data_IF_195531506101
#
_entry.id   IF_195531506101
#
_cell.length_a   1.000
_cell.length_b   1.000
_cell.length_c   1.000
_cell.angle_alpha   90.00
_cell.angle_beta   90.00
_cell.angle_gamma   90.00
#
_symmetry.space_group_name_H-M   'P 1'
#
loop_
_entity.id
_entity.type
_entity.pdbx_description
1 polymer ?
#
# COMPACT_ATOMS: atom_id res chain seq x y z
N UNK A 1 30.70 -14.57 -26.49
CA UNK A 1 29.77 -13.47 -25.11
C UNK A 1 30.81 -13.82 -24.22
N UNK A 2 30.98 -12.81 -22.96
CA UNK A 2 31.73 -12.99 -22.16
C UNK A 2 30.72 -12.88 -20.72
N UNK A 3 30.99 -13.78 -19.26
CA UNK A 3 30.12 -13.52 -18.36
C UNK A 3 30.46 -12.58 -17.92
N UNK A 4 29.72 -11.73 -17.37
CA UNK A 4 29.53 -10.60 -16.23
C UNK A 4 28.80 -10.22 -15.17
N UNK A 5 29.27 -9.97 -14.17
CA UNK A 5 28.78 -9.44 -12.57
C UNK A 5 28.08 -10.88 -12.39
N UNK A 6 26.69 -11.38 -11.92
CA UNK A 6 26.76 -12.31 -11.14
C UNK A 6 26.80 -13.62 -11.36
N UNK A 7 26.79 -13.74 -13.20
CA UNK A 7 27.22 -14.79 -13.73
C UNK A 7 28.77 -14.92 -13.40
N UNK A 8 29.33 -14.15 -13.16
CA UNK A 8 30.99 -14.62 -12.95
C UNK A 8 30.91 -15.02 -11.47
N UNK A 9 30.91 -14.37 -10.72
CA UNK A 9 30.23 -14.81 -9.47
C UNK A 9 30.33 -15.97 -9.14
N UNK A 10 28.99 -16.52 -9.46
CA UNK A 10 28.55 -17.84 -9.60
C UNK A 10 29.59 -18.98 -10.30
N UNK A 11 29.91 -18.86 -11.40
CA UNK A 11 31.03 -19.70 -12.00
C UNK A 11 31.96 -19.19 -11.41
N UNK A 12 33.09 -18.62 -10.91
CA UNK A 12 34.07 -18.85 -9.96
C UNK A 12 33.77 -19.54 -8.29
N UNK A 13 32.84 -19.47 -7.72
CA UNK A 13 32.09 -20.57 -6.59
C UNK A 13 32.17 -21.84 -7.01
N UNK A 14 31.90 -22.10 -8.43
CA UNK A 14 31.84 -23.74 -8.86
C UNK A 14 33.57 -24.21 -9.32
N UNK A 15 34.16 -23.74 -9.45
CA UNK A 15 35.21 -23.94 -9.59
C UNK A 15 36.32 -24.10 -8.41
N UNK A 16 36.04 -23.53 -7.59
CA UNK A 16 36.22 -23.68 -5.95
C UNK A 16 36.25 -25.32 -5.80
N UNK A 17 34.90 -25.58 -6.18
CA UNK A 17 34.63 -27.35 -5.40
C UNK A 17 35.42 -27.94 -5.50
N UNK A 18 35.71 -28.74 -6.89
CA UNK A 18 36.34 -29.91 -7.70
C UNK A 18 36.60 -30.27 -8.60
N UNK A 19 37.70 -30.42 -8.93
CA UNK A 19 38.38 -31.23 -10.44
C UNK A 19 37.24 -32.24 -11.32
N UNK A 20 36.40 -31.53 -12.48
CA UNK A 20 35.40 -32.06 -12.85
C UNK A 20 35.26 -31.56 -14.59
N UNK A 21 35.14 -32.57 -15.29
CA UNK A 21 35.57 -32.38 -16.92
C UNK A 21 34.64 -31.07 -17.03
N UNK A 22 35.07 -30.36 -18.23
CA UNK A 22 33.99 -28.63 -18.91
C UNK A 22 32.41 -29.68 -18.67
N UNK A 23 32.37 -30.48 -19.59
CA UNK A 23 30.29 -30.90 -19.17
C UNK A 23 29.95 -30.72 -17.90
N UNK A 24 30.90 -31.10 -17.50
CA UNK A 24 29.99 -31.24 -15.80
C UNK A 24 29.77 -30.22 -15.36
N UNK A 25 30.91 -29.14 -15.43
CA UNK A 25 30.81 -27.90 -14.86
C UNK A 25 29.95 -26.88 -15.72
N UNK A 26 29.90 -26.88 -16.90
CA UNK A 26 28.73 -26.22 -17.81
C UNK A 26 27.29 -26.61 -17.42
N UNK A 27 27.23 -27.62 -17.56
CA UNK A 27 25.88 -28.52 -16.69
C UNK A 27 25.45 -27.90 -14.95
N UNK A 28 26.15 -27.92 -14.60
CA UNK A 28 26.06 -27.29 -12.87
C UNK A 28 25.66 -25.69 -12.93
N UNK A 29 26.59 -24.97 -13.78
CA UNK A 29 26.24 -23.56 -14.19
C UNK A 29 24.81 -23.80 -14.53
N UNK A 30 24.23 -24.15 -15.58
CA UNK A 30 23.19 -23.96 -16.69
C UNK A 30 22.31 -24.02 -15.64
N UNK A 31 22.31 -25.25 -15.01
CA UNK A 31 21.24 -26.24 -13.62
C UNK A 31 21.21 -25.05 -12.38
N UNK A 32 22.31 -24.38 -11.98
CA UNK A 32 22.21 -23.21 -11.06
C UNK A 32 21.83 -22.15 -11.78
N UNK A 33 22.07 -21.73 -12.47
CA UNK A 33 21.60 -20.55 -13.00
C UNK A 33 20.29 -20.19 -13.50
N UNK A 34 19.72 -21.44 -13.77
CA UNK A 34 18.07 -21.30 -14.45
C UNK A 34 17.20 -21.40 -12.86
N UNK A 35 18.10 -22.42 -11.82
CA UNK A 35 17.41 -22.65 -10.66
C UNK A 35 17.47 -21.10 -9.73
N UNK A 36 18.35 -20.06 -9.67
CA UNK A 36 18.59 -19.00 -9.81
C UNK A 36 17.70 -17.96 -9.72
N UNK A 37 17.76 -18.06 -11.54
CA UNK A 37 16.96 -17.32 -11.84
C UNK A 37 15.49 -16.96 -11.67
N UNK A 38 14.81 -18.66 -11.40
CA UNK A 38 13.35 -19.02 -11.35
C UNK A 38 13.14 -18.42 -9.63
N UNK A 39 14.22 -18.50 -8.64
CA UNK A 39 14.06 -17.78 -7.49
C UNK A 39 13.92 -16.62 -7.63
N UNK A 40 15.04 -15.90 -8.34
CA UNK A 40 14.26 -14.57 -8.29
C UNK A 40 13.20 -13.74 -9.49
N UNK A 41 12.89 -14.34 -9.90
CA UNK A 41 11.57 -14.34 -10.75
C UNK A 41 10.26 -14.35 -9.55
N UNK A 42 9.95 -15.43 -9.38
CA UNK A 42 9.19 -15.81 -7.87
C UNK A 42 9.33 -14.42 -6.56
N UNK A 43 10.68 -14.29 -6.22
CA UNK A 43 10.56 -12.99 -5.38
C UNK A 43 10.22 -11.73 -5.83
N UNK A 44 11.07 -11.38 -7.40
CA UNK A 44 10.28 -10.28 -7.76
C UNK A 44 8.56 -10.04 -7.99
N UNK A 45 8.14 -11.15 -8.14
CA UNK A 45 6.51 -11.63 -8.45
C UNK A 45 5.93 -11.64 -7.35
N UNK A 46 6.40 -11.73 -5.93
CA UNK A 46 5.68 -11.48 -4.65
C UNK A 46 5.93 -10.18 -4.40
N UNK A 47 7.27 -9.60 -4.75
CA UNK A 47 7.23 -7.90 -4.44
C UNK A 47 6.33 -7.37 -5.11
N UNK A 48 6.00 -7.92 -6.42
CA UNK A 48 4.90 -6.66 -7.13
C UNK A 48 3.58 -7.38 -7.24
N UNK A 49 3.43 -7.66 -5.79
CA UNK A 49 1.86 -8.50 -6.00
C UNK A 49 1.12 -6.89 -5.12
N UNK A 50 0.18 -6.60 -5.52
CA UNK A 50 -0.62 -5.36 -5.12
C UNK A 50 -2.04 -5.96 -4.87
N UNK A 51 -2.79 -5.51 -3.91
CA UNK A 51 -4.26 -5.82 -3.89
C UNK A 51 -5.05 -4.80 -4.26
N UNK A 52 -6.13 -5.58 -5.28
CA UNK A 52 -7.37 -4.89 -6.14
C UNK A 52 -8.02 -4.26 -5.34
N UNK A 53 -8.95 -2.96 -6.17
CA UNK A 53 -9.98 -2.52 -5.15
C UNK A 53 -10.59 -3.24 -4.63
N UNK A 54 -11.30 -4.43 -5.54
CA UNK A 54 -12.71 -5.10 -4.81
C UNK A 54 -12.03 -6.69 -4.34
N UNK A 55 -10.77 -6.96 -4.22
CA UNK A 55 -10.34 -7.66 -3.24
C UNK A 55 -10.11 -7.88 -2.18
N UNK A 56 -10.85 -8.88 -1.00
CA UNK A 56 -10.28 -8.64 0.40
C UNK A 56 -9.47 -9.13 0.93
N UNK A 57 -9.11 -8.81 1.99
CA UNK A 57 -8.16 -8.83 3.08
C UNK A 57 -7.49 -10.35 2.80
N UNK A 58 -8.77 -11.41 2.98
CA UNK A 58 -8.28 -13.06 3.45
C UNK A 58 -8.33 -13.45 1.84
N UNK A 59 -8.70 -12.58 0.62
CA UNK A 59 -8.00 -13.26 -0.83
C UNK A 59 -6.44 -12.72 -0.97
N UNK A 60 -6.30 -11.82 -0.59
CA UNK A 60 -4.56 -10.82 -0.62
C UNK A 60 -3.62 -11.96 0.00
N UNK A 61 -3.80 -12.44 1.40
CA UNK A 61 -3.34 -13.02 2.18
C UNK A 61 -3.26 -14.47 1.67
N UNK A 62 -3.84 -14.99 0.82
CA UNK A 62 -4.54 -16.57 0.52
C UNK A 62 -3.27 -15.94 -0.63
N UNK A 63 -3.59 -15.69 -1.86
CA UNK A 63 -2.91 -15.54 -3.19
C UNK A 63 -1.05 -14.87 -2.16
N UNK A 64 -0.67 -14.34 -1.56
CA UNK A 64 0.45 -13.99 -1.16
C UNK A 64 1.15 -15.25 -0.27
N UNK A 65 0.58 -16.23 0.54
CA UNK A 65 0.71 -17.59 0.85
C UNK A 65 0.87 -17.98 -0.24
N UNK A 66 0.14 -18.45 -0.89
CA UNK A 66 0.86 -19.24 -2.03
C UNK A 66 2.11 -18.86 -2.85
N UNK A 67 2.39 -17.61 -2.82
CA UNK A 67 3.33 -17.37 -3.50
C UNK A 67 4.43 -17.38 -2.64
N UNK A 68 4.47 -17.42 -1.88
CA UNK A 68 5.79 -17.50 -0.57
C UNK A 68 5.67 -18.89 -0.43
N UNK A 69 5.00 -20.02 -0.78
CA UNK A 69 4.87 -21.45 -0.53
C UNK A 69 6.19 -21.96 -1.55
N UNK A 70 6.14 -20.98 -2.90
CA UNK A 70 6.83 -21.58 -4.14
C UNK A 70 8.48 -20.82 -3.52
N UNK A 71 8.42 -20.06 -2.65
CA UNK A 71 9.85 -19.52 -2.91
C UNK A 71 10.30 -20.64 -2.17
N UNK A 72 11.56 -21.25 -2.47
CA UNK A 72 12.60 -21.78 -1.88
C UNK A 72 13.08 -21.11 -0.45
N UNK A 73 13.96 -20.23 -0.81
CA UNK A 73 15.01 -19.33 0.11
C UNK A 73 13.94 -18.33 0.56
N UNK A 74 13.08 -18.82 1.53
CA UNK A 74 11.83 -17.85 2.28
C UNK A 74 12.46 -16.34 3.00
N UNK A 75 11.79 -15.05 2.79
CA UNK A 75 12.05 -13.78 3.12
C UNK A 75 11.98 -14.14 4.54
N UNK A 76 12.89 -12.90 5.13
CA UNK A 76 12.68 -13.12 6.73
C UNK A 76 11.30 -12.17 7.32
N UNK A 77 10.67 -12.86 8.58
CA UNK A 77 9.31 -11.95 8.75
C UNK A 77 9.72 -10.56 8.58
N UNK A 78 10.31 -9.79 8.95
CA UNK A 78 10.35 -8.56 8.79
C UNK A 78 10.10 -8.13 7.14
N UNK A 79 10.87 -9.00 6.70
CA UNK A 79 10.69 -8.68 4.75
C UNK A 79 9.48 -8.88 4.22
N UNK A 80 8.63 -10.03 4.78
CA UNK A 80 7.72 -10.40 4.74
C UNK A 80 6.42 -9.63 5.28
N UNK A 81 6.50 -8.86 6.35
CA UNK A 81 5.91 -7.88 6.72
C UNK A 81 5.86 -6.57 5.94
N UNK A 82 6.98 -6.13 5.64
CA UNK A 82 7.49 -5.00 4.86
C UNK A 82 6.58 -5.13 3.21
N UNK A 83 6.65 -6.22 3.28
CA UNK A 83 5.86 -6.90 2.05
C UNK A 83 5.08 -6.71 1.19
N UNK A 84 3.99 -6.89 2.38
CA UNK A 84 2.71 -6.78 2.80
C UNK A 84 2.19 -5.43 2.83
N UNK A 85 2.81 -5.24 3.66
CA UNK A 85 2.44 -3.62 3.76
C UNK A 85 2.85 -2.62 2.77
N UNK A 86 3.05 -2.87 1.90
CA UNK A 86 3.58 -2.70 0.37
C UNK A 86 2.09 -2.84 -0.78
N UNK A 87 2.29 -4.21 -0.50
CA UNK A 87 0.89 -4.84 -1.39
C UNK A 87 -0.39 -4.36 -1.12
N UNK A 88 -0.35 -3.58 0.30
CA UNK A 88 -2.00 -3.37 0.65
C UNK A 88 -2.98 -2.27 -0.11
N UNK A 89 -3.82 -1.53 -0.40
CA UNK A 89 -4.59 -0.58 -0.18
C UNK A 89 -3.87 0.43 0.62
N UNK A 90 -4.50 1.96 -0.18
CA UNK A 90 -3.51 3.05 0.96
C UNK A 90 -4.70 2.85 2.03
N UNK A 91 -6.17 2.58 1.65
CA UNK A 91 -7.35 2.96 2.71
C UNK A 91 -7.21 1.97 4.07
N UNK A 92 -6.16 0.57 3.56
CA UNK A 92 -5.54 -0.46 4.66
C UNK A 92 -4.59 0.17 5.46
N UNK A 93 -3.68 0.71 4.63
CA UNK A 93 -2.27 0.82 5.13
C UNK A 93 -2.30 2.02 5.83
N UNK A 94 -3.17 2.62 5.47
CA UNK A 94 -3.59 3.94 6.42
C UNK A 94 -3.90 3.52 8.25
N UNK A 95 -4.47 3.36 7.81
CA UNK A 95 -5.45 2.19 9.31
C UNK A 95 -4.40 1.44 10.18
N UNK A 96 -3.30 1.22 9.31
CA UNK A 96 -2.09 0.01 10.11
C UNK A 96 -1.28 0.94 10.58
N UNK A 97 -1.08 2.38 10.45
CA UNK A 97 -0.17 2.92 10.99
C UNK A 97 0.08 3.47 12.65
N UNK A 98 -0.95 3.09 13.43
CA UNK A 98 -1.39 3.01 14.78
C UNK A 98 -0.64 2.36 15.41
N UNK A 99 -0.59 1.21 14.74
CA UNK A 99 -0.09 -0.44 15.23
C UNK A 99 1.85 -0.72 15.13
N UNK A 100 2.05 -1.26 15.71
CA UNK A 100 3.47 -1.78 16.25
C UNK A 100 3.02 -3.08 15.43
N UNK A 101 3.06 -3.31 14.24
CA UNK A 101 3.46 -5.06 14.29
C UNK A 101 5.01 -5.76 14.16
N UNK A 102 4.39 -6.63 15.73
CA UNK A 102 5.86 -7.21 16.07
C UNK A 102 5.80 -8.55 15.46
N UNK A 103 5.01 -9.09 14.66
CA UNK A 103 5.30 -10.43 13.86
C UNK A 103 3.80 -10.52 12.85
N UNK A 104 3.81 -11.67 12.02
CA UNK A 104 3.24 -11.61 10.92
C UNK A 104 1.60 -11.92 11.39
N UNK A 105 1.40 -12.85 12.25
CA UNK A 105 -0.19 -13.03 13.19
C UNK A 105 -0.40 -11.97 13.40
N UNK A 106 -0.11 -10.92 14.28
CA UNK A 106 -0.34 -9.56 14.77
C UNK A 106 -1.10 -8.40 13.28
N UNK A 107 0.06 -8.98 12.65
CA UNK A 107 -0.76 -8.21 11.32
C UNK A 107 -1.92 -8.43 10.94
N UNK A 108 -1.63 -9.83 10.19
CA UNK A 108 -2.93 -10.47 9.63
C UNK A 108 -4.20 -10.48 10.24
N UNK A 109 -4.09 -10.55 11.74
CA UNK A 109 -5.15 -9.89 12.99
C UNK A 109 -5.76 -8.61 12.47
N UNK A 110 -5.21 -7.51 12.66
CA UNK A 110 -5.18 -6.66 12.82
C UNK A 110 -5.50 -5.70 10.76
N UNK A 111 -5.46 -6.45 10.05
CA UNK A 111 -5.96 -6.61 8.67
C UNK A 111 -7.41 -7.14 8.92
N UNK A 112 -7.65 -8.15 9.62
CA UNK A 112 -8.89 -8.68 9.67
C UNK A 112 -9.89 -7.77 10.43
N UNK A 113 -9.22 -6.99 11.19
CA UNK A 113 -10.04 -5.99 12.35
C UNK A 113 -10.61 -4.78 11.18
N UNK A 114 -9.50 -4.19 10.72
CA UNK A 114 -9.80 -3.39 10.14
C UNK A 114 -11.02 -3.56 8.38
N UNK A 115 -11.30 -4.97 7.99
CA UNK A 115 -11.85 -5.39 7.24
C UNK A 115 -13.00 -5.14 7.53
N UNK A 116 -13.32 -6.11 8.82
CA UNK A 116 -14.75 -5.62 9.34
C UNK A 116 -14.95 -4.23 10.25
N UNK A 117 -13.96 -3.27 10.78
CA UNK A 117 -14.17 -2.30 11.23
C UNK A 117 -14.73 -1.07 10.06
N UNK A 118 -14.36 -1.53 8.58
CA UNK A 118 -15.19 -1.20 7.56
C UNK A 118 -16.25 -1.39 6.93
N UNK A 119 -16.32 -2.53 7.44
CA UNK A 119 -17.70 -3.40 6.68
C UNK A 119 -18.79 -3.08 7.30
N UNK A 120 -18.61 -2.70 8.70
CA UNK A 120 -19.09 -2.22 9.62
C UNK A 120 -19.75 -0.84 9.64
N UNK A 121 -19.37 -0.09 8.44
CA UNK A 121 -19.36 1.26 8.55
C UNK A 121 -18.67 2.31 9.78
N UNK A 122 -17.83 1.88 10.99
CA UNK A 122 -16.81 2.40 12.02
C UNK A 122 -16.02 2.97 11.57
N UNK A 123 -15.45 3.13 9.94
CA UNK A 123 -14.12 3.50 9.53
C UNK A 123 -14.70 3.76 8.07
N UNK A 124 -14.34 5.34 7.70
CA UNK A 124 -15.30 5.40 6.32
C UNK A 124 -14.64 4.49 5.22
N UNK A 125 -15.44 3.97 4.19
CA UNK A 125 -15.19 4.25 3.11
C UNK A 125 -14.65 5.47 2.22
N UNK A 126 -13.17 6.16 2.69
CA UNK A 126 -12.87 6.99 2.12
C UNK A 126 -12.84 6.32 0.72
N UNK A 127 -13.68 6.53 -0.57
CA UNK A 127 -13.74 7.21 -1.71
C UNK A 127 -12.87 8.17 -2.13
N UNK A 128 -12.15 8.09 -3.50
CA UNK A 128 -11.36 8.82 -3.56
C UNK A 128 -11.75 10.35 -3.51
N UNK A 129 -11.56 11.35 -2.91
CA UNK A 129 -12.17 12.48 -2.94
C UNK A 129 -11.73 13.74 -4.18
N UNK A 130 -12.58 13.20 -4.90
CA UNK A 130 -12.56 14.07 -6.42
C UNK A 130 -13.19 15.18 -6.10
N UNK A 131 -12.36 15.53 -5.28
CA UNK A 131 -12.95 17.41 -4.94
C UNK A 131 -13.49 18.74 -6.02
N UNK A 132 -14.27 18.16 -6.50
CA UNK A 132 -15.01 19.15 -7.01
C UNK A 132 -15.79 20.27 -7.05
N UNK A 133 -14.79 21.05 -7.14
CA UNK A 133 -15.51 22.52 -5.73
C UNK A 133 -17.48 22.84 -5.65
N UNK A 134 -18.28 22.68 -5.01
CA UNK A 134 -18.78 23.34 -4.92
C UNK A 134 -18.54 24.79 -3.56
N UNK A 135 -18.81 26.17 -4.19
CA UNK A 135 -18.27 26.96 -3.26
C UNK A 135 -19.97 27.22 -2.92
N UNK A 136 -19.90 28.10 -1.52
CA UNK A 136 -21.35 28.09 -1.02
C UNK A 136 -22.27 29.01 -2.00
N UNK A 137 -22.93 28.84 -2.82
CA UNK A 137 -24.12 29.66 -3.32
C UNK A 137 -24.56 30.82 -2.04
N UNK A 138 -24.46 31.83 -2.43
CA UNK A 138 -25.30 33.18 -1.81
C UNK A 138 -26.32 33.22 -2.53
N UNK A 139 -27.07 33.53 -1.56
CA UNK A 139 -28.59 33.96 -1.90
C UNK A 139 -29.41 33.52 -2.54
N UNK A 140 -30.50 33.23 -1.54
CA UNK A 140 -32.11 33.89 -2.17
C UNK A 140 -32.82 34.09 -0.98
N UNK A 141 -33.56 35.35 -1.42
CA UNK A 141 -34.65 36.28 -0.97
C UNK A 141 -35.67 35.51 -0.69
N UNK A 142 -36.66 35.57 0.49
CA UNK A 142 -37.81 35.21 0.39
C UNK A 142 -38.90 35.64 1.64
N UNK A 143 -39.12 36.70 2.04
CA UNK A 143 -40.58 37.35 1.16
C UNK A 143 -41.37 36.79 2.83
N UNK A 144 -41.87 37.82 3.01
CA UNK A 144 -42.75 38.60 3.98
C UNK A 144 -43.57 39.03 4.56
N UNK A 145 -44.27 39.66 5.30
CA UNK A 145 -45.68 39.56 6.30
C UNK A 145 -45.16 39.75 7.55
N UNK A 146 -45.90 41.09 8.41
CA UNK A 146 -46.19 41.34 9.36
C UNK A 146 -45.94 42.43 10.18
N UNK A 147 -46.80 43.83 10.44
CA UNK A 147 -46.84 44.91 10.85
C UNK A 147 -46.01 44.48 12.48
N UNK A 148 -45.45 45.80 13.27
CA UNK A 148 -46.21 46.61 14.01
C UNK A 148 -45.13 47.99 14.08
N UNK A 149 -45.66 49.25 13.60
CA UNK A 149 -45.51 50.27 14.20
C UNK A 149 -45.39 50.39 15.94
N UNK A 150 -43.91 51.32 15.78
CA UNK A 150 -43.65 52.30 16.86
C UNK A 150 -42.54 52.99 16.97
N UNK A 151 -42.89 53.97 17.37
CA UNK A 151 -41.59 55.17 17.42
C UNK A 151 -39.88 54.87 18.44
N UNK A 152 -39.30 55.26 18.25
CA UNK A 152 -38.23 54.80 19.29
C UNK A 152 -36.50 56.25 18.42
N UNK A 153 -37.03 57.32 18.68
CA UNK A 153 -36.07 58.46 18.58
C UNK A 153 -34.65 58.02 18.85
N UNK A 154 -33.61 58.02 18.17
CA UNK A 154 -31.78 59.00 18.00
C UNK A 154 -30.65 58.33 17.24
N UNK A 155 -30.38 59.32 16.58
CA UNK A 155 -28.77 59.17 15.93
C UNK A 155 -28.05 59.97 16.99
N UNK A 156 -26.86 59.53 17.55
CA UNK A 156 -25.71 60.25 16.14
C UNK A 156 -24.70 59.16 16.05
N UNK A 157 -23.74 59.20 15.05
CA UNK A 157 -23.25 60.13 14.21
C UNK A 157 -21.37 59.95 14.52
N UNK A 158 -21.04 60.40 13.68
CA UNK A 158 -19.10 60.01 13.82
C UNK A 158 -18.56 58.85 13.97
N UNK A 159 -17.14 58.76 12.45
CA UNK A 159 -16.30 59.11 12.43
C UNK A 159 -16.09 59.28 10.41
N UNK A 160 -15.69 60.58 10.02
CA UNK A 160 -15.01 61.03 8.66
C UNK A 160 -13.66 61.26 9.60
N UNK A 161 -12.54 60.70 8.66
CA UNK A 161 -11.83 60.29 7.26
C UNK A 161 -11.61 61.78 7.56
N UNK A 162 -9.93 62.18 6.45
CA UNK A 162 -9.08 63.17 6.15
C UNK A 162 -8.17 63.54 7.07
N UNK A 163 -6.75 63.55 7.14
CA UNK A 163 -6.02 63.86 5.96
C UNK A 163 -4.76 65.25 6.67
#
# INVERSE_FOLDING_TARGET
>A
MSLSGAAQRLFASLEVSRHRTWDDLAQEFLRQFAFNTIIDVLRRELEALRQRPEESVTSLISRWREKISQIIDRPSEKDQISMILRSLQPRFARHLMGFPHTNFGSLVQALYSIEEGIARGLWSKSSPTDSKGKKPSRGQRSGDVGAISSAGMRLPRCYQTVG
#
